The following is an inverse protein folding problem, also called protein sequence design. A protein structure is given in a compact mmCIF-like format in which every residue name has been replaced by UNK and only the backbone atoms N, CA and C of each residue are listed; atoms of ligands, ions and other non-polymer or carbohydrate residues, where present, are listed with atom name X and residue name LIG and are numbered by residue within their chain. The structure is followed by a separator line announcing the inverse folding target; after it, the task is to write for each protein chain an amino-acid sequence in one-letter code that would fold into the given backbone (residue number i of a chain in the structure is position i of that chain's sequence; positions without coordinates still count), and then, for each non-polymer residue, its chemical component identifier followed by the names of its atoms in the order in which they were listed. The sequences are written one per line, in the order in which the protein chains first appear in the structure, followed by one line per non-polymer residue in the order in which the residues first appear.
data_IF_284318652181
#
_entry.id   IF_284318652181
#
_cell.length_a   1.000
_cell.length_b   1.000
_cell.length_c   1.000
_cell.angle_alpha   90.00
_cell.angle_beta   90.00
_cell.angle_gamma   90.00
#
_symmetry.space_group_name_H-M   'P 1'
#
loop_
_entity.id
_entity.type
_entity.pdbx_description
1 polymer ?
#
# COMPACT_ATOMS: atom_id res chain seq x y z
N UNK A 1 -3.53 31.61 13.91
CA UNK A 1 -2.05 30.83 14.37
C UNK A 1 -2.54 29.46 15.24
N UNK A 2 -3.92 29.30 15.91
CA UNK A 2 -4.37 27.80 16.37
C UNK A 2 -4.80 27.18 15.47
N UNK A 3 -5.25 27.32 14.15
CA UNK A 3 -5.38 26.63 13.24
C UNK A 3 -4.54 25.82 12.48
N UNK A 4 -3.63 26.58 12.38
CA UNK A 4 -2.36 25.51 11.61
C UNK A 4 -1.49 24.42 12.89
N UNK A 5 -1.28 25.22 14.19
CA UNK A 5 -0.67 23.67 14.50
C UNK A 5 -1.95 22.23 14.49
N UNK A 6 -3.38 22.60 14.34
CA UNK A 6 -4.44 22.09 14.47
C UNK A 6 -4.51 20.88 12.96
N UNK A 7 -4.08 21.68 11.85
CA UNK A 7 -3.87 20.70 10.40
C UNK A 7 -2.66 20.01 10.34
N UNK A 8 -1.55 20.26 11.07
CA UNK A 8 -0.64 19.39 11.29
C UNK A 8 -0.88 18.08 12.21
N UNK A 9 -1.38 18.08 13.26
CA UNK A 9 -2.07 16.73 13.58
C UNK A 9 -3.06 16.10 12.98
N UNK A 10 -4.28 17.37 12.21
CA UNK A 10 -5.22 16.06 11.22
C UNK A 10 -4.39 15.61 9.88
N UNK A 11 -3.43 15.85 9.39
CA UNK A 11 -2.37 15.75 8.26
C UNK A 11 -2.15 14.05 8.55
N UNK A 12 -1.33 14.26 9.92
CA UNK A 12 -0.68 12.60 10.45
C UNK A 12 -1.83 11.60 10.47
N UNK A 13 -3.21 11.62 10.65
CA UNK A 13 -4.08 10.98 10.56
C UNK A 13 -4.25 10.43 9.57
N UNK A 14 -4.22 11.23 8.13
CA UNK A 14 -4.48 10.93 6.57
C UNK A 14 -3.32 10.28 6.35
N UNK A 15 -2.09 10.71 6.93
CA UNK A 15 -0.57 9.48 6.03
C UNK A 15 -0.94 8.70 6.83
N UNK A 16 -1.21 8.26 7.94
CA UNK A 16 -1.05 7.51 8.60
C UNK A 16 -2.23 5.97 7.57
N UNK A 17 -3.46 6.79 7.66
CA UNK A 17 -4.23 6.05 6.61
C UNK A 17 -4.14 5.55 5.16
N UNK A 18 -3.22 6.62 4.58
CA UNK A 18 -2.79 6.19 3.51
C UNK A 18 -1.57 5.35 3.90
N UNK A 19 -0.71 5.24 4.45
CA UNK A 19 0.57 3.95 5.02
C UNK A 19 -0.56 2.82 5.12
N UNK A 20 -1.80 2.63 6.42
CA UNK A 20 -2.27 1.22 6.37
C UNK A 20 -2.79 0.91 5.12
N UNK A 21 -3.26 1.82 3.79
CA UNK A 21 -4.56 1.67 2.81
C UNK A 21 -3.26 1.43 1.85
N UNK A 22 -2.11 1.15 1.60
CA UNK A 22 -0.98 1.18 0.86
C UNK A 22 -1.12 2.78 -0.37
N UNK A 23 -1.99 3.56 0.30
CA UNK A 23 -1.98 4.74 -0.80
C UNK A 23 -0.56 5.34 -0.98
N UNK A 24 -0.03 5.93 -2.06
CA UNK A 24 0.98 6.41 -2.54
C UNK A 24 0.66 8.01 -2.24
N UNK A 25 0.86 8.46 -1.12
CA UNK A 25 0.74 10.39 -0.96
C UNK A 25 1.91 10.90 -1.19
N UNK A 26 2.09 11.77 -1.49
CA UNK A 26 3.74 13.07 -1.50
C UNK A 26 3.18 14.05 -0.39
N UNK A 27 3.64 13.97 0.72
CA UNK A 27 3.55 15.53 1.94
C UNK A 27 4.54 15.77 1.20
N UNK A 28 4.39 17.86 1.59
CA UNK A 28 5.14 18.53 1.45
C UNK A 28 4.88 19.74 2.47
N UNK A 29 5.59 19.37 3.47
CA UNK A 29 5.74 20.71 4.66
C UNK A 29 6.53 21.87 4.62
N UNK A 30 6.26 23.20 5.33
CA UNK A 30 6.85 24.44 5.39
C UNK A 30 8.04 24.18 6.68
N UNK A 31 9.02 24.28 6.83
CA UNK A 31 9.80 24.37 7.93
C UNK A 31 10.55 25.23 8.62
N UNK A 32 10.58 25.72 9.61
CA UNK A 32 11.23 27.34 10.24
C UNK A 32 12.95 26.89 9.79
N UNK A 33 13.62 28.13 9.79
CA UNK A 33 15.12 28.38 8.99
C UNK A 33 15.89 26.98 9.21
N UNK A 34 16.41 26.78 8.19
CA UNK A 34 17.29 25.46 8.45
C UNK A 34 18.51 25.27 9.42
N UNK A 35 19.37 27.00 9.78
CA UNK A 35 19.96 26.49 10.71
C UNK A 35 19.76 26.57 11.88
N UNK A 36 18.31 26.93 12.23
CA UNK A 36 17.56 26.41 13.32
C UNK A 36 17.13 25.46 13.92
N UNK A 37 16.87 24.93 13.02
CA UNK A 37 16.21 23.16 12.61
C UNK A 37 17.68 22.21 13.32
N UNK A 38 18.72 22.76 12.35
CA UNK A 38 19.91 21.73 12.44
C UNK A 38 20.78 22.28 14.03
N UNK A 39 20.67 23.24 14.57
CA UNK A 39 20.85 23.35 16.02
C UNK A 39 19.84 22.88 16.67
N UNK A 40 18.41 22.71 16.29
CA UNK A 40 17.68 22.16 16.98
C UNK A 40 18.02 20.63 17.27
N UNK A 41 18.21 20.11 16.40
CA UNK A 41 18.45 18.90 16.11
C UNK A 41 20.26 18.32 16.50
N UNK A 42 21.07 19.22 16.37
CA UNK A 42 22.29 18.81 16.99
C UNK A 42 22.14 18.91 19.10
N UNK A 43 21.21 19.98 19.58
CA UNK A 43 21.34 20.35 20.80
C UNK A 43 20.29 19.47 21.49
N UNK A 44 19.67 18.59 20.89
CA UNK A 44 18.44 17.94 21.79
C UNK A 44 17.20 18.95 22.37
N UNK A 45 17.42 20.34 22.08
CA UNK A 45 16.30 21.04 22.35
C UNK A 45 15.22 20.98 22.39
N UNK A 46 13.91 21.11 22.43
CA UNK A 46 12.35 21.01 22.68
C UNK A 46 12.31 21.79 21.62
N UNK A 47 12.19 23.47 21.66
CA UNK A 47 12.41 24.38 20.50
C UNK A 47 13.09 25.72 20.68
N UNK A 48 14.01 26.15 19.55
CA UNK A 48 14.49 26.91 19.03
C UNK A 48 13.79 28.10 18.61
N UNK A 49 13.18 28.39 17.36
CA UNK A 49 12.55 28.66 16.60
C UNK A 49 11.19 28.46 16.68
N UNK A 50 10.23 29.86 16.08
CA UNK A 50 8.81 29.65 16.12
C UNK A 50 8.47 28.80 15.44
N UNK A 51 7.34 28.18 15.49
CA UNK A 51 7.41 26.65 15.26
C UNK A 51 8.59 25.80 14.37
N UNK A 52 9.35 25.68 15.13
CA UNK A 52 10.39 24.92 14.41
C UNK A 52 10.03 23.31 15.63
N UNK A 53 10.42 21.94 14.57
CA UNK A 53 10.02 20.79 15.41
C UNK A 53 10.80 20.09 14.43
N UNK A 54 11.32 18.92 15.12
CA UNK A 54 11.79 17.72 14.33
C UNK A 54 10.67 16.86 13.87
N UNK A 55 10.90 16.52 13.08
CA UNK A 55 8.78 15.95 12.23
C UNK A 55 9.43 14.71 12.31
N UNK A 56 10.47 13.91 11.98
CA UNK A 56 11.21 12.98 11.44
C UNK A 56 10.75 11.73 12.73
N UNK A 57 10.43 11.93 13.89
CA UNK A 57 10.04 10.62 15.05
C UNK A 57 8.65 10.99 14.73
N UNK A 58 7.77 11.54 14.31
CA UNK A 58 6.48 11.97 14.20
C UNK A 58 5.96 11.35 13.34
N UNK A 59 6.77 10.97 12.10
CA UNK A 59 6.02 10.59 10.66
C UNK A 59 7.02 9.36 10.36
N UNK A 60 7.97 8.94 10.60
CA UNK A 60 9.09 8.19 10.02
C UNK A 60 8.33 6.58 9.99
N UNK A 61 7.49 6.28 11.49
CA UNK A 61 6.66 5.10 11.66
C UNK A 61 5.22 4.90 10.49
N UNK A 62 5.03 6.28 10.01
CA UNK A 62 3.91 6.21 9.45
C UNK A 62 4.61 6.63 7.56
N UNK A 63 5.39 6.71 7.38
CA UNK A 63 6.02 7.24 6.06
C UNK A 63 6.88 6.17 5.48
N UNK A 64 7.23 5.95 3.91
CA UNK A 64 8.16 4.66 3.16
C UNK A 64 9.69 5.53 3.66
N UNK A 65 9.13 7.24 3.11
CA UNK A 65 10.62 8.24 3.12
C UNK A 65 10.08 9.83 3.82
N UNK A 66 10.95 10.14 4.62
CA UNK A 66 10.98 11.12 5.18
C UNK A 66 12.61 12.01 4.81
N UNK A 67 12.49 13.47 4.92
CA UNK A 67 13.56 13.75 4.46
C UNK A 67 13.84 15.32 4.90
N UNK A 68 14.44 16.47 5.48
CA UNK A 68 14.25 17.53 6.23
C UNK A 68 15.20 17.58 4.50
N UNK A 69 14.64 18.72 3.96
CA UNK A 69 15.50 19.59 2.75
C UNK A 69 16.22 20.57 3.06
N UNK A 70 17.49 20.23 3.13
CA UNK A 70 18.09 21.49 4.14
C UNK A 70 19.24 22.35 3.15
N UNK A 71 19.12 21.95 1.82
CA UNK A 71 19.72 22.47 0.11
C UNK A 71 19.21 22.56 -0.46
N UNK A 72 19.00 23.96 -1.15
CA UNK A 72 18.49 23.54 -2.69
C UNK A 72 19.01 22.94 -3.42
N UNK A 73 20.20 22.28 -3.33
CA UNK A 73 20.78 21.63 -4.38
C UNK A 73 20.59 20.48 -4.21
N UNK A 74 19.92 19.64 -3.02
CA UNK A 74 19.23 18.59 -2.91
C UNK A 74 17.75 18.36 -3.30
N UNK A 75 17.10 19.56 -3.60
CA UNK A 75 15.55 19.00 -3.59
C UNK A 75 15.50 18.20 -5.21
N UNK A 76 15.81 18.36 -6.23
CA UNK A 76 15.79 16.94 -7.25
C UNK A 76 15.94 15.67 -6.90
N UNK A 77 17.14 15.18 -5.77
CA UNK A 77 17.63 13.82 -5.22
C UNK A 77 16.28 13.83 -4.56
N UNK A 78 15.67 14.46 -3.76
CA UNK A 78 14.66 14.44 -2.20
C UNK A 78 13.42 13.93 -3.30
N UNK A 79 13.08 14.98 -4.36
CA UNK A 79 11.85 14.75 -5.29
C UNK A 79 11.95 13.08 -5.82
N UNK A 80 13.16 12.84 -6.74
CA UNK A 80 12.84 12.06 -7.14
C UNK A 80 12.96 10.74 -6.08
N UNK A 81 13.64 10.62 -5.48
CA UNK A 81 14.11 9.63 -4.35
C UNK A 81 12.63 9.31 -4.14
N UNK A 82 11.43 10.42 -3.29
CA UNK A 82 10.26 10.44 -2.62
C UNK A 82 9.47 9.51 -3.39
N UNK A 83 9.39 9.90 -4.97
CA UNK A 83 8.69 9.49 -5.80
C UNK A 83 9.19 8.27 -5.92
N UNK A 84 10.28 7.81 -6.29
CA UNK A 84 10.30 6.56 -6.38
C UNK A 84 9.92 5.63 -5.33
N UNK A 85 10.43 6.04 -3.45
CA UNK A 85 9.78 5.54 -2.33
C UNK A 85 8.40 5.02 -2.22
N UNK A 86 8.05 6.31 -2.94
CA UNK A 86 6.03 5.75 -2.72
C UNK A 86 5.75 5.37 -3.93
N UNK A 87 6.34 4.39 -4.97
CA UNK A 87 5.13 3.72 -5.65
C UNK A 87 6.00 2.32 -5.87
N UNK A 88 7.42 2.39 -5.61
CA UNK A 88 8.52 0.86 -5.27
C UNK A 88 7.56 0.12 -4.06
N UNK A 89 7.57 -0.88 -4.59
CA UNK A 89 7.29 -2.58 -3.76
C UNK A 89 5.49 -2.38 -3.07
N UNK A 90 5.64 -2.56 -2.07
CA UNK A 90 4.16 -1.65 -1.19
C UNK A 90 3.88 -0.45 -1.22
N UNK A 91 2.86 0.15 -2.31
CA UNK A 91 2.93 1.59 -2.13
C UNK A 91 2.60 2.25 -0.84
N UNK A 92 3.04 3.96 -0.28
CA UNK A 92 2.71 4.02 1.01
C UNK A 92 3.13 5.60 0.74
N UNK A 93 2.79 6.53 1.66
CA UNK A 93 3.16 7.79 1.59
C UNK A 93 4.57 8.24 2.12
N UNK A 94 5.14 9.48 1.57
CA UNK A 94 6.23 10.14 2.14
C UNK A 94 6.55 11.45 2.21
N UNK A 95 7.38 12.06 2.91
CA UNK A 95 6.72 13.37 3.36
C UNK A 95 8.58 14.17 3.57
N UNK A 96 8.38 15.20 2.56
CA UNK A 96 9.72 16.33 2.42
C UNK A 96 9.05 17.87 3.12
N UNK A 97 10.41 17.93 4.28
CA UNK A 97 10.55 18.86 5.17
C UNK A 97 11.14 20.34 4.62
N UNK A 98 10.49 20.76 4.00
CA UNK A 98 10.92 22.35 3.41
C UNK A 98 11.32 23.85 3.96
N UNK A 99 12.97 23.64 5.01
CA UNK A 99 12.87 25.18 5.14
C UNK A 99 12.47 25.85 4.87
N UNK A 100 12.24 27.58 5.39
CA UNK A 100 11.43 28.48 4.85
C UNK A 100 12.51 29.07 3.92
N UNK A 101 14.10 29.22 4.48
CA UNK A 101 15.54 29.93 3.69
C UNK A 101 15.94 29.08 2.84
N UNK A 102 15.20 27.49 2.19
CA UNK A 102 15.86 26.66 1.35
C UNK A 102 14.54 27.01 0.60
N UNK A 103 13.59 27.30 0.80
CA UNK A 103 12.34 27.57 -0.39
C UNK A 103 12.30 28.78 -0.95
N UNK A 104 13.25 29.95 -0.17
CA UNK A 104 13.28 31.30 -1.03
C UNK A 104 15.23 31.63 -1.59
N UNK A 105 15.65 30.24 -1.69
CA UNK A 105 16.83 30.46 -2.49
C UNK A 105 16.52 30.10 -4.07
N UNK A 106 17.25 30.26 -4.87
CA UNK A 106 17.45 29.99 -6.00
C UNK A 106 17.94 28.52 -6.20
N UNK A 107 17.02 28.01 -6.81
CA UNK A 107 17.43 26.40 -7.54
C UNK A 107 18.91 26.79 -8.46
N UNK A 108 19.82 25.82 -8.21
CA UNK A 108 21.18 25.66 -9.34
C UNK A 108 20.77 24.95 -10.16
N UNK A 109 20.72 25.63 -11.64
CA UNK A 109 20.96 25.15 -12.88
C UNK A 109 21.23 23.79 -12.75
N UNK A 110 22.11 22.84 -12.62
CA UNK A 110 22.47 21.44 -12.24
C UNK A 110 22.30 21.33 -11.06
N UNK A 111 21.32 20.02 -10.85
CA UNK A 111 21.10 19.50 -9.53
C UNK A 111 21.27 18.32 -9.61
N UNK A 112 22.37 17.62 -9.26
CA UNK A 112 22.26 15.95 -8.51
C UNK A 112 20.53 15.52 -8.28
N UNK A 113 20.63 14.14 -9.62
CA UNK A 113 19.23 13.59 -9.86
C UNK A 113 19.38 11.92 -8.43
N UNK A 114 18.32 11.58 -8.05
CA UNK A 114 18.44 10.02 -7.38
C UNK A 114 18.61 9.07 -8.99
N UNK A 115 19.36 8.53 -8.25
CA UNK A 115 19.98 6.74 -9.12
C UNK A 115 18.66 5.91 -9.14
N UNK A 116 17.70 5.85 -9.71
CA UNK A 116 16.93 4.46 -9.99
C UNK A 116 17.16 3.38 -10.11
N UNK A 117 17.05 2.70 -8.79
CA UNK A 117 17.54 1.29 -8.93
C UNK A 117 16.99 0.19 -10.00
N UNK A 118 17.52 -0.30 -10.45
CA UNK A 118 16.85 -1.32 -11.58
C UNK A 118 15.76 -2.15 -11.06
N UNK A 119 14.71 -2.28 -11.76
CA UNK A 119 13.43 -2.92 -11.03
C UNK A 119 14.04 -4.50 -11.32
N UNK A 120 13.99 -5.64 -10.24
CA UNK A 120 14.02 -6.57 -10.22
C UNK A 120 12.59 -7.18 -9.97
N UNK A 121 12.13 -7.49 -11.37
CA UNK A 121 11.05 -8.10 -11.20
C UNK A 121 11.40 -9.33 -11.04
N UNK A 122 10.58 -10.11 -10.21
CA UNK A 122 10.53 -11.59 -9.49
C UNK A 122 9.43 -11.79 -10.28
N UNK A 123 9.61 -12.71 -11.49
CA UNK A 123 8.73 -13.53 -11.91
C UNK A 123 8.29 -14.90 -10.99
N UNK A 124 7.79 -14.78 -10.43
CA UNK A 124 7.07 -16.00 -9.77
C UNK A 124 6.22 -16.92 -10.42
N UNK A 125 6.74 -18.48 -10.60
CA UNK A 125 6.07 -19.01 -11.88
C UNK A 125 4.81 -19.75 -10.32
N UNK A 126 3.50 -20.02 -10.93
CA UNK A 126 2.49 -21.00 -10.07
C UNK A 126 2.94 -22.23 -10.41
N UNK A 127 2.92 -22.99 -8.91
CA UNK A 127 3.28 -24.44 -9.27
C UNK A 127 2.36 -25.52 -10.24
N UNK A 128 2.90 -26.55 -10.55
CA UNK A 128 1.69 -27.52 -11.45
C UNK A 128 1.10 -27.79 -10.44
N UNK A 129 1.08 -28.21 -9.11
CA UNK A 129 0.20 -28.38 -8.30
C UNK A 129 -1.14 -27.70 -8.33
N UNK A 130 -0.76 -26.32 -8.39
CA UNK A 130 -1.81 -25.43 -8.30
C UNK A 130 -3.03 -25.04 -8.94
N UNK A 131 -1.75 -25.43 -10.74
CA UNK A 131 -2.34 -25.22 -11.61
C UNK A 131 -3.27 -26.32 -12.28
N UNK A 132 -3.09 -27.80 -11.60
CA UNK A 132 -3.25 -28.83 -11.87
C UNK A 132 -5.07 -29.25 -10.64
N UNK A 133 -4.73 -28.39 -9.45
CA UNK A 133 -5.76 -28.10 -8.45
C UNK A 133 -7.22 -27.21 -9.33
N UNK A 134 -6.75 -25.98 -9.68
CA UNK A 134 -7.56 -25.13 -10.24
C UNK A 134 -8.05 -25.95 -11.82
N UNK A 135 -7.51 -26.77 -12.39
CA UNK A 135 -7.97 -27.09 -13.21
C UNK A 135 -9.16 -28.53 -12.97
N UNK A 136 -8.75 -28.96 -11.76
CA UNK A 136 -10.21 -30.01 -11.39
C UNK A 136 -10.89 -29.06 -10.37
N UNK A 137 -10.63 -28.05 -9.69
CA UNK A 137 -11.90 -27.31 -9.33
C UNK A 137 -13.11 -27.29 -9.65
N UNK A 138 -14.45 -27.51 -8.68
CA UNK A 138 -15.95 -27.11 -9.35
C UNK A 138 -16.26 -26.67 -8.99
N UNK A 139 -15.35 -25.35 -7.68
CA UNK A 139 -16.08 -23.94 -7.43
C UNK A 139 -15.08 -23.30 -7.07
N UNK A 140 -14.19 -22.56 -8.08
CA UNK A 140 -12.99 -22.19 -8.48
C UNK A 140 -13.38 -20.72 -7.99
N UNK A 141 -12.74 -19.68 -7.05
CA UNK A 141 -12.95 -18.21 -6.84
C UNK A 141 -11.82 -17.66 -6.64
N UNK A 142 -11.58 -16.22 -7.29
CA UNK A 142 -10.72 -15.74 -7.06
C UNK A 142 -11.31 -14.36 -6.01
N UNK A 143 -10.19 -13.99 -4.98
CA UNK A 143 -10.39 -13.22 -4.29
C UNK A 143 -9.56 -12.13 -3.81
N UNK A 144 -10.09 -11.04 -5.11
CA UNK A 144 -9.16 -9.38 -5.54
C UNK A 144 -8.92 -8.21 -4.60
N UNK A 145 -7.74 -8.13 -4.25
CA UNK A 145 -7.51 -6.82 -3.41
C UNK A 145 -6.81 -6.18 -3.69
N UNK A 146 -6.31 -4.66 -3.16
CA UNK A 146 -5.75 -3.77 -3.78
C UNK A 146 -4.82 -3.74 -4.45
N UNK A 147 -3.62 -4.97 -4.36
CA UNK A 147 -2.41 -5.06 -5.02
C UNK A 147 -2.87 -5.56 -6.79
N UNK A 148 -4.02 -5.88 -7.05
CA UNK A 148 -4.31 -6.29 -8.29
C UNK A 148 -4.10 -4.58 -9.06
N UNK A 149 -4.71 -3.96 -7.96
CA UNK A 149 -5.18 -2.80 -8.42
C UNK A 149 -3.83 -2.06 -8.92
N UNK A 150 -2.86 -1.88 -8.09
CA UNK A 150 -1.73 -1.10 -7.93
C UNK A 150 -1.12 -1.35 -8.88
N UNK A 151 -0.65 -3.02 -8.94
CA UNK A 151 0.05 -3.58 -10.24
C UNK A 151 -0.30 -3.26 -11.77
N UNK A 152 -1.60 -2.77 -11.65
CA UNK A 152 -1.98 -2.11 -12.97
C UNK A 152 -2.57 -3.86 -14.00
N UNK A 153 -2.82 -5.13 -13.02
CA UNK A 153 -2.89 -6.55 -13.09
C UNK A 153 -4.32 -6.82 -13.55
N UNK A 154 -5.46 -5.37 -13.00
CA UNK A 154 -6.78 -5.78 -13.31
C UNK A 154 -7.26 -6.58 -14.55
N UNK A 155 -7.43 -5.65 -15.56
CA UNK A 155 -7.27 -6.10 -17.13
C UNK A 155 -6.78 -7.33 -17.28
N UNK A 156 -5.42 -8.15 -17.05
CA UNK A 156 -5.30 -9.29 -17.17
C UNK A 156 -5.90 -10.37 -16.32
N UNK A 157 -6.60 -9.95 -15.06
CA UNK A 157 -7.50 -10.93 -14.18
C UNK A 157 -8.53 -11.41 -14.81
N UNK A 158 -9.03 -10.17 -15.50
CA UNK A 158 -10.77 -9.81 -15.71
C UNK A 158 -10.50 -11.06 -17.14
N UNK A 159 -9.50 -10.90 -17.68
CA UNK A 159 -9.52 -11.70 -19.21
C UNK A 159 -9.30 -13.05 -18.67
N UNK A 160 -8.35 -13.63 -17.57
CA UNK A 160 -8.20 -14.68 -17.17
C UNK A 160 -9.55 -15.37 -16.53
N UNK A 161 -10.32 -14.41 -15.88
CA UNK A 161 -11.54 -14.92 -15.10
C UNK A 161 -12.83 -15.32 -15.88
N UNK A 162 -12.84 -14.71 -17.41
CA UNK A 162 -13.31 -14.00 -18.27
C UNK A 162 -13.32 -15.72 -19.13
N UNK A 163 -12.07 -15.80 -19.50
CA UNK A 163 -11.73 -17.35 -20.63
C UNK A 163 -12.39 -18.64 -19.25
N UNK A 164 -11.97 -18.34 -18.01
CA UNK A 164 -12.08 -19.80 -17.14
C UNK A 164 -13.09 -19.55 -16.52
N UNK A 165 -14.43 -19.06 -16.57
CA UNK A 165 -15.60 -18.66 -16.21
C UNK A 165 -15.66 -18.50 -15.00
N UNK A 166 -14.64 -17.94 -14.06
CA UNK A 166 -14.27 -18.02 -12.54
C UNK A 166 -15.11 -16.97 -11.71
N UNK A 167 -15.49 -16.89 -10.63
CA UNK A 167 -16.31 -16.06 -9.99
C UNK A 167 -15.08 -15.41 -9.08
N UNK A 168 -15.79 -13.94 -9.10
CA UNK A 168 -14.64 -12.67 -8.28
C UNK A 168 -15.03 -11.92 -7.32
N UNK A 169 -14.75 -12.10 -6.10
CA UNK A 169 -15.03 -11.14 -4.95
C UNK A 169 -13.80 -10.40 -4.93
N UNK A 170 -14.40 -9.14 -4.33
CA UNK A 170 -13.13 -8.05 -3.88
C UNK A 170 -13.06 -7.84 -2.41
N UNK A 171 -12.09 -7.52 -1.91
CA UNK A 171 -11.82 -6.77 -0.62
C UNK A 171 -12.49 -5.18 -0.77
N UNK A 172 -12.95 -4.78 0.06
CA UNK A 172 -12.72 -3.27 0.23
C UNK A 172 -11.63 -2.47 -0.95
N UNK A 173 -10.63 -2.67 -0.79
CA UNK A 173 -9.34 -2.09 -1.35
C UNK A 173 -9.43 -2.47 -3.11
N UNK A 174 -9.98 -3.48 -2.99
CA UNK A 174 -9.74 -4.11 -5.00
C UNK A 174 -11.49 -3.41 -5.31
N UNK A 175 -12.03 -2.52 -4.64
CA UNK A 175 -13.48 -2.08 -4.73
C UNK A 175 -13.77 -1.76 -6.50
N UNK A 176 -12.74 -1.75 -7.34
CA UNK A 176 -12.62 -1.04 -8.64
C UNK A 176 -11.87 -1.86 -9.80
N UNK A 177 -11.71 -3.31 -9.55
CA UNK A 177 -11.12 -4.25 -9.85
C UNK A 177 -12.19 -5.09 -10.90
N UNK A 178 -13.46 -5.10 -10.63
CA UNK A 178 -14.30 -5.55 -11.36
C UNK A 178 -15.60 -4.86 -11.00
N UNK A 179 -16.38 -4.53 -12.10
CA UNK A 179 -17.53 -3.26 -12.04
C UNK A 179 -18.81 -4.31 -11.69
N UNK A 180 -19.71 -4.30 -10.95
CA UNK A 180 -20.88 -4.69 -10.49
C UNK A 180 -21.87 -5.42 -11.22
N UNK A 181 -22.22 -4.97 -12.55
CA UNK A 181 -22.72 -5.16 -13.43
C UNK A 181 -22.04 -6.76 -14.38
N UNK A 182 -20.83 -6.78 -14.12
CA UNK A 182 -20.25 -7.99 -14.37
C UNK A 182 -20.48 -9.56 -14.30
N UNK A 183 -21.28 -10.14 -14.98
CA UNK A 183 -21.77 -11.51 -14.21
C UNK A 183 -20.57 -12.18 -13.47
N UNK A 184 -19.30 -12.28 -13.76
CA UNK A 184 -18.87 -13.04 -12.80
C UNK A 184 -18.24 -12.23 -11.44
N UNK A 185 -19.02 -11.50 -11.12
CA UNK A 185 -18.55 -10.35 -9.36
C UNK A 185 -19.67 -10.95 -8.53
N UNK A 186 -19.21 -11.73 -7.69
CA UNK A 186 -20.12 -12.14 -6.88
C UNK A 186 -20.51 -10.98 -5.76
N UNK A 187 -19.50 -10.17 -5.33
CA UNK A 187 -19.97 -9.20 -4.09
C UNK A 187 -18.30 -9.33 -3.38
N UNK A 188 -18.87 -8.17 -2.02
CA UNK A 188 -17.66 -7.84 -1.37
C UNK A 188 -17.99 -8.71 0.23
N UNK A 189 -16.99 -9.66 0.70
CA UNK A 189 -17.28 -10.40 1.89
C UNK A 189 -16.30 -9.21 2.70
N UNK A 190 -16.68 -9.58 3.79
CA UNK A 190 -16.80 -8.99 5.30
C UNK A 190 -17.61 -8.64 5.92
N UNK A 191 -17.43 -7.62 7.31
CA UNK A 191 -18.36 -7.35 8.44
C UNK A 191 -19.30 -6.86 7.59
N UNK A 192 -19.68 -6.32 6.88
CA UNK A 192 -20.65 -5.62 6.01
C UNK A 192 -20.68 -6.07 4.49
N UNK A 193 -20.27 -6.91 4.19
CA UNK A 193 -20.38 -7.88 3.10
C UNK A 193 -21.60 -8.02 2.30
N UNK A 194 -21.36 -8.55 1.25
CA UNK A 194 -22.86 -9.26 0.69
C UNK A 194 -22.72 -10.50 0.93
N UNK A 195 -24.05 -11.29 1.35
CA UNK A 195 -24.25 -12.00 1.39
C UNK A 195 -23.79 -13.65 0.76
N UNK A 196 -23.78 -13.25 -0.64
CA UNK A 196 -23.27 -13.96 -2.00
C UNK A 196 -22.15 -14.00 -1.78
N UNK A 197 -21.22 -13.56 -1.58
CA UNK A 197 -19.52 -13.46 -1.41
C UNK A 197 -19.58 -14.26 -0.46
N UNK A 198 -20.08 -14.13 0.75
CA UNK A 198 -19.93 -15.12 1.57
C UNK A 198 -20.18 -16.57 1.58
N UNK A 199 -21.29 -17.06 1.03
CA UNK A 199 -21.41 -18.37 0.51
C UNK A 199 -20.21 -19.06 -0.65
N UNK A 200 -19.84 -18.14 -1.62
CA UNK A 200 -18.89 -17.78 -2.29
C UNK A 200 -17.83 -18.73 -2.00
N UNK A 201 -17.25 -17.82 -0.36
CA UNK A 201 -16.06 -18.42 0.20
C UNK A 201 -16.34 -19.64 1.20
N UNK A 202 -17.00 -19.68 1.43
CA UNK A 202 -17.66 -20.86 2.19
C UNK A 202 -17.22 -22.60 1.32
N UNK A 203 -18.08 -21.99 0.33
CA UNK A 203 -18.48 -23.52 -0.70
C UNK A 203 -17.06 -24.04 -1.66
N UNK A 204 -16.43 -22.60 -1.51
CA UNK A 204 -14.91 -22.48 -2.72
C UNK A 204 -13.89 -24.21 -2.48
N UNK A 205 -13.82 -24.47 -3.24
CA UNK A 205 -13.25 -25.69 -3.27
C UNK A 205 -11.20 -25.28 -3.77
N UNK A 206 -11.31 -24.09 -4.56
CA UNK A 206 -10.62 -23.36 -4.82
C UNK A 206 -10.61 -22.26 -4.68
N UNK A 207 -9.25 -21.32 -4.20
CA UNK A 207 -9.39 -19.94 -4.29
C UNK A 207 -8.01 -19.34 -4.38
N UNK A 208 -7.70 -18.33 -5.49
CA UNK A 208 -6.70 -17.33 -5.65
C UNK A 208 -6.89 -16.10 -4.93
N UNK A 209 -6.19 -16.34 -3.79
CA UNK A 209 -6.04 -14.77 -3.33
C UNK A 209 -4.58 -14.16 -4.21
N UNK A 210 -5.30 -12.64 -4.52
CA UNK A 210 -4.38 -11.78 -5.43
C UNK A 210 -4.16 -10.23 -4.63
N UNK A 211 -3.45 -9.97 -3.91
CA UNK A 211 -2.71 -8.35 -3.31
C UNK A 211 -3.72 -8.27 -2.59
N UNK A 212 -4.30 -9.11 -1.28
CA UNK A 212 -5.39 -8.76 -0.53
C UNK A 212 -4.51 -8.80 0.89
N UNK A 213 -4.75 -8.46 1.85
CA UNK A 213 -4.13 -8.49 3.16
C UNK A 213 -4.53 -9.50 4.15
N UNK A 214 -6.02 -9.91 3.39
CA UNK A 214 -7.18 -10.57 3.96
C UNK A 214 -6.99 -10.05 5.76
N UNK A 215 -7.23 -8.89 5.78
CA UNK A 215 -7.79 -8.08 7.10
C UNK A 215 -8.95 -8.52 7.57
N UNK A 216 -8.94 -8.47 8.77
CA UNK A 216 -10.19 -8.95 9.89
C UNK A 216 -11.08 -8.41 9.25
N UNK A 217 -11.43 -7.31 8.57
CA UNK A 217 -13.21 -6.57 8.25
C UNK A 217 -13.09 -7.58 6.92
N UNK A 218 -12.28 -8.36 6.14
CA UNK A 218 -12.59 -9.37 5.14
C UNK A 218 -12.55 -10.59 5.64
N UNK A 219 -11.90 -10.99 6.65
CA UNK A 219 -11.82 -12.51 7.23
C UNK A 219 -12.98 -12.61 8.29
N UNK A 220 -12.97 -11.51 8.85
CA UNK A 220 -14.29 -12.14 10.13
C UNK A 220 -12.52 -11.94 11.44
N UNK A 221 -13.61 -12.18 12.18
CA UNK A 221 -13.02 -12.83 13.73
C UNK A 221 -12.61 -14.59 13.86
N UNK A 222 -12.77 -15.40 12.74
CA UNK A 222 -12.47 -16.71 12.57
C UNK A 222 -12.01 -16.99 11.56
N UNK A 223 -10.54 -16.60 11.58
CA UNK A 223 -9.88 -16.81 10.19
C UNK A 223 -9.76 -18.45 9.45
N UNK A 224 -9.93 -19.11 10.54
CA UNK A 224 -9.86 -20.47 10.25
C UNK A 224 -10.91 -21.29 9.39
N UNK A 225 -11.81 -20.61 9.89
CA UNK A 225 -13.12 -20.26 8.90
C UNK A 225 -13.41 -20.19 7.31
N UNK A 226 -12.32 -19.24 7.07
CA UNK A 226 -12.37 -18.05 5.67
C UNK A 226 -11.91 -19.35 4.74
N UNK A 227 -12.61 -19.80 3.86
CA UNK A 227 -12.45 -20.94 2.90
C UNK A 227 -12.08 -22.26 2.91
N UNK A 228 -12.71 -22.76 4.28
CA UNK A 228 -11.91 -23.93 4.81
C UNK A 228 -11.56 -25.20 4.10
N UNK A 229 -12.48 -25.15 3.17
CA UNK A 229 -12.22 -26.68 2.03
C UNK A 229 -11.66 -25.94 1.18
N UNK A 230 -11.45 -24.84 0.65
CA UNK A 230 -10.58 -24.54 -0.38
C UNK A 230 -8.98 -24.47 -0.36
N UNK A 231 -8.62 -24.93 -1.41
CA UNK A 231 -7.46 -25.10 -1.43
C UNK A 231 -6.42 -23.50 -1.80
N UNK A 232 -6.19 -22.44 -0.93
CA UNK A 232 -5.88 -21.75 -1.44
C UNK A 232 -3.99 -21.66 -1.72
N UNK A 233 -4.02 -20.56 -2.72
CA UNK A 233 -2.66 -19.58 -3.43
C UNK A 233 -3.11 -18.60 -3.32
N UNK A 234 -2.10 -17.60 -2.60
CA UNK A 234 -2.06 -16.62 -2.57
C UNK A 234 -0.82 -16.20 -2.52
N UNK A 235 -0.84 -14.56 -3.42
CA UNK A 235 0.24 -13.95 -4.11
C UNK A 235 -0.12 -12.32 -3.10
N UNK A 236 1.19 -11.80 -2.83
CA UNK A 236 1.10 -10.57 -2.09
C UNK A 236 2.37 -10.17 -2.46
N UNK A 237 2.52 -8.65 -2.70
CA UNK A 237 4.17 -8.01 -2.76
C UNK A 237 5.09 -8.09 -1.29
N UNK A 238 4.33 -8.01 -0.28
CA UNK A 238 4.59 -7.90 1.10
C UNK A 238 4.87 -9.17 1.68
N UNK A 239 6.20 -9.70 1.73
CA UNK A 239 6.62 -11.10 2.61
C UNK A 239 5.45 -11.12 3.68
N UNK A 240 5.81 -10.15 4.45
CA UNK A 240 5.04 -9.99 6.01
C UNK A 240 3.76 -10.11 6.02
N UNK A 241 2.59 -9.76 5.06
CA UNK A 241 1.18 -9.90 4.77
C UNK A 241 0.95 -11.59 4.46
N UNK A 242 2.15 -12.37 4.10
CA UNK A 242 1.83 -13.50 3.67
C UNK A 242 2.26 -14.68 5.08
N UNK A 243 3.24 -14.06 5.66
CA UNK A 243 3.80 -15.01 6.75
C UNK A 243 3.11 -14.58 8.30
N UNK A 244 2.30 -13.61 8.25
CA UNK A 244 1.19 -13.53 9.55
C UNK A 244 0.42 -15.12 9.83
N UNK A 245 0.15 -15.68 8.52
CA UNK A 245 -0.30 -17.11 8.86
C UNK A 245 -1.79 -17.17 10.10
N UNK A 246 -2.88 -16.06 9.57
CA UNK A 246 -4.03 -16.05 10.02
C UNK A 246 -5.21 -17.17 9.19
N UNK A 247 -4.71 -17.16 7.94
CA UNK A 247 -5.55 -17.47 7.12
C UNK A 247 -4.81 -18.72 6.84
N UNK A 248 -4.90 -20.29 6.97
CA UNK A 248 -4.14 -20.96 6.53
C UNK A 248 -4.20 -21.22 4.89
N UNK A 249 -3.30 -20.86 4.28
CA UNK A 249 -2.82 -21.17 2.99
C UNK A 249 -1.74 -22.20 2.27
N UNK A 250 -2.33 -22.38 1.06
CA UNK A 250 -1.36 -24.06 0.42
C UNK A 250 -0.20 -23.55 -0.02
N UNK A 251 -0.27 -22.26 -1.01
CA UNK A 251 0.69 -22.15 -1.46
C UNK A 251 1.39 -20.38 -1.74
N UNK A 252 1.99 -19.68 -1.84
CA UNK A 252 2.72 -18.25 -1.86
C UNK A 252 3.38 -17.96 -2.63
N UNK A 253 3.21 -16.86 -3.41
CA UNK A 253 4.31 -16.19 -4.24
C UNK A 253 4.57 -14.58 -3.90
#
# INVERSE_FOLDING_TARGET
LRRQRQMCIRDRTGVAEAYLDSSPMFVISGQANSKILQYQMDTGIRQKGTQSLDLEPMVSSITKYFAAVMSPDSIRFHMEKAYYSAMEGRRGPVWLDVPIDVQNRQAPEQMKGFDIPEDKKTDAEISSEALERLAKSEKPLVLAGFGVRASGSAGKLLEFCDKQNIPVVTSRGGIDVITTDNPLFVGRPGSYGDRASHFAIQECDFMLILGSRLSVSTIGYYPDRFGKNAYKVMADIDRKEIDKRDVPVDENY
#
